data_IF_233913686063
#
_entry.id   IF_233913686063
#
_cell.length_a   1.000
_cell.length_b   1.000
_cell.length_c   1.000
_cell.angle_alpha   90.00
_cell.angle_beta   90.00
_cell.angle_gamma   90.00
#
_symmetry.space_group_name_H-M   'P 1'
#
loop_
_entity.id
_entity.type
_entity.pdbx_description
1 polymer ?
#
# COMPACT_ATOMS: atom_id res chain seq x y z
N UNK A 1 17.94 12.83 -21.48
CA UNK A 1 17.31 13.72 -20.14
C UNK A 1 17.44 12.68 -19.52
N UNK A 2 18.70 12.94 -17.91
CA UNK A 2 18.35 12.21 -17.87
C UNK A 2 17.48 11.76 -16.34
N UNK A 3 17.03 10.81 -16.17
CA UNK A 3 16.11 10.03 -15.41
C UNK A 3 16.11 9.95 -14.20
N UNK A 4 15.71 11.24 -13.37
CA UNK A 4 15.90 11.38 -11.78
C UNK A 4 15.07 9.82 -11.18
N UNK A 5 15.60 9.32 -10.60
CA UNK A 5 15.20 8.48 -9.80
C UNK A 5 15.16 9.36 -8.48
N UNK A 6 14.47 9.70 -7.87
CA UNK A 6 14.21 10.56 -6.37
C UNK A 6 14.72 10.02 -5.23
N UNK A 7 15.54 10.07 -5.09
CA UNK A 7 16.28 9.32 -4.14
C UNK A 7 16.41 10.31 -2.45
N UNK A 8 15.32 10.03 -1.67
CA UNK A 8 15.26 11.20 -0.49
C UNK A 8 16.35 10.51 0.82
N UNK A 9 17.12 9.59 0.32
CA UNK A 9 18.29 8.85 1.59
C UNK A 9 19.04 10.08 1.97
N UNK A 10 19.11 10.98 1.17
CA UNK A 10 19.92 12.40 1.72
C UNK A 10 18.62 12.96 3.34
N UNK A 11 17.69 12.37 3.57
CA UNK A 11 16.97 12.91 4.80
C UNK A 11 16.48 12.01 5.73
N UNK A 12 17.14 11.06 6.19
CA UNK A 12 16.65 9.93 6.82
C UNK A 12 15.39 10.03 7.47
N UNK A 13 14.11 9.16 7.53
CA UNK A 13 13.30 9.10 8.25
C UNK A 13 13.07 7.44 8.05
N UNK A 14 13.43 6.62 8.87
CA UNK A 14 13.22 5.03 9.27
C UNK A 14 11.69 5.16 9.27
N UNK A 15 10.82 4.48 8.34
CA UNK A 15 9.53 3.95 8.75
C UNK A 15 9.09 2.63 9.55
N UNK A 16 10.29 2.37 10.68
CA UNK A 16 10.09 1.03 11.17
C UNK A 16 9.39 1.08 12.24
N UNK A 17 8.58 2.69 12.79
CA UNK A 17 8.53 3.09 14.04
C UNK A 17 6.95 3.04 14.21
N UNK A 18 6.35 2.52 12.81
CA UNK A 18 4.61 3.07 13.08
C UNK A 18 3.86 1.64 13.11
N UNK A 19 3.91 1.14 14.95
CA UNK A 19 3.17 0.50 15.46
C UNK A 19 1.42 0.95 15.08
N UNK A 20 0.34 0.14 14.36
CA UNK A 20 -0.94 0.37 14.19
C UNK A 20 -1.76 0.24 15.63
N UNK A 21 -1.67 1.19 16.52
CA UNK A 21 -2.51 0.92 17.60
C UNK A 21 -3.65 1.42 17.19
N UNK A 22 -4.91 0.90 16.81
CA UNK A 22 -6.41 0.91 16.40
C UNK A 22 -6.97 2.01 17.10
N UNK A 23 -6.41 3.13 17.63
CA UNK A 23 -7.83 4.09 18.86
C UNK A 23 -8.30 4.54 17.52
N UNK A 24 -9.57 4.04 18.12
CA UNK A 24 -11.20 4.60 17.76
C UNK A 24 -11.50 5.97 18.52
N UNK A 25 -11.38 6.82 18.06
CA UNK A 25 -12.31 8.33 18.65
C UNK A 25 -13.10 9.06 17.89
N UNK A 26 -14.21 8.77 17.97
CA UNK A 26 -15.37 9.96 17.60
C UNK A 26 -14.80 10.82 16.65
N UNK A 27 -15.95 11.66 16.08
CA UNK A 27 -17.18 12.36 15.41
C UNK A 27 -16.84 13.76 15.87
N UNK A 28 -16.07 14.93 15.31
CA UNK A 28 -16.17 16.18 14.67
C UNK A 28 -16.32 17.00 13.88
N UNK A 29 -17.35 17.19 13.30
CA UNK A 29 -17.25 18.14 12.30
C UNK A 29 -16.42 19.76 12.32
N UNK A 30 -15.89 20.10 11.77
CA UNK A 30 -15.41 21.28 11.18
C UNK A 30 -15.77 21.14 9.67
N UNK A 31 -16.53 22.22 9.53
CA UNK A 31 -16.71 22.57 7.76
C UNK A 31 -15.55 23.97 8.22
N UNK A 32 -15.14 24.38 6.81
CA UNK A 32 -13.86 25.15 6.50
C UNK A 32 -12.71 25.08 6.86
N UNK A 33 -11.50 24.86 6.21
CA UNK A 33 -9.79 24.45 6.49
C UNK A 33 -9.32 24.21 5.55
N UNK A 34 -9.04 24.98 4.12
CA UNK A 34 -8.45 25.49 3.51
C UNK A 34 -7.25 24.61 3.60
N UNK A 35 -6.77 22.83 2.63
CA UNK A 35 -5.82 22.67 3.13
C UNK A 35 -4.53 22.80 2.54
N UNK A 36 -3.90 23.74 2.75
CA UNK A 36 -3.05 24.20 1.87
C UNK A 36 -1.48 23.87 2.37
N UNK A 37 -1.23 22.69 1.86
CA UNK A 37 0.06 21.99 1.80
C UNK A 37 0.72 22.95 0.87
N UNK A 38 1.21 23.88 1.46
CA UNK A 38 2.41 24.83 1.13
C UNK A 38 3.55 24.03 1.95
N UNK A 39 4.16 22.85 0.84
CA UNK A 39 5.92 22.57 0.93
C UNK A 39 6.18 23.59 0.22
N UNK A 40 6.83 24.66 1.11
CA UNK A 40 7.90 25.53 0.54
C UNK A 40 9.30 24.94 0.25
N UNK A 41 9.66 24.65 -1.44
CA UNK A 41 10.70 24.36 -2.04
C UNK A 41 11.64 25.72 -2.09
N UNK A 42 12.84 25.45 -1.78
CA UNK A 42 13.40 26.90 -1.14
C UNK A 42 13.61 27.18 -2.67
N UNK A 43 13.18 28.96 -2.12
CA UNK A 43 13.30 30.11 -3.09
C UNK A 43 13.62 30.22 -4.27
N UNK A 44 13.85 29.03 -5.22
CA UNK A 44 14.41 28.85 -6.64
C UNK A 44 12.92 29.07 -7.40
N UNK A 45 12.45 30.07 -7.94
CA UNK A 45 11.59 30.07 -9.35
C UNK A 45 11.51 29.03 -10.30
N UNK A 46 11.32 27.19 -9.92
CA UNK A 46 11.22 26.34 -11.05
C UNK A 46 10.79 27.05 -12.14
N UNK A 47 11.48 27.50 -13.15
CA UNK A 47 10.91 27.79 -14.60
C UNK A 47 10.26 26.59 -15.19
N UNK A 48 9.18 26.54 -15.65
CA UNK A 48 7.72 25.92 -15.85
C UNK A 48 7.81 24.43 -16.31
N UNK A 49 9.05 23.57 -16.32
CA UNK A 49 8.51 22.27 -16.70
C UNK A 49 8.58 21.52 -15.66
N UNK A 50 7.43 20.70 -16.25
CA UNK A 50 6.75 19.86 -15.21
C UNK A 50 7.85 19.01 -14.69
N UNK A 51 6.98 18.51 -13.47
CA UNK A 51 8.14 16.87 -12.81
C UNK A 51 7.48 16.08 -13.51
N UNK A 52 8.73 15.07 -13.87
CA UNK A 52 8.84 14.29 -14.73
C UNK A 52 8.78 12.43 -13.90
N UNK A 53 7.47 11.66 -13.61
CA UNK A 53 7.77 10.64 -12.83
C UNK A 53 8.30 9.13 -13.66
N UNK A 54 9.67 8.84 -13.66
CA UNK A 54 10.00 7.03 -13.84
C UNK A 54 8.96 6.62 -13.38
N UNK A 55 8.18 5.41 -14.18
CA UNK A 55 7.65 4.63 -13.90
C UNK A 55 7.76 3.22 -12.85
N UNK A 56 9.19 3.29 -13.64
CA UNK A 56 10.02 2.02 -12.78
C UNK A 56 10.57 2.76 -11.61
N UNK A 57 10.55 3.79 -11.05
CA UNK A 57 10.91 4.35 -9.83
C UNK A 57 9.88 4.38 -8.69
N UNK A 58 8.77 3.86 -9.25
CA UNK A 58 7.07 4.21 -8.32
C UNK A 58 7.07 3.16 -7.02
N UNK A 59 7.66 3.61 -5.85
CA UNK A 59 7.84 2.81 -4.67
C UNK A 59 6.11 2.04 -4.61
N UNK A 60 6.63 0.55 -4.28
CA UNK A 60 5.55 -0.17 -3.96
C UNK A 60 4.77 0.50 -2.49
N UNK A 61 3.69 0.05 -1.77
CA UNK A 61 3.05 0.32 -0.57
C UNK A 61 3.77 -0.84 0.14
N UNK A 62 3.86 -2.47 -0.41
CA UNK A 62 4.63 -3.41 -0.17
C UNK A 62 5.90 -3.85 -0.41
N UNK A 63 7.02 -3.12 -0.66
CA UNK A 63 8.39 -3.96 -0.98
C UNK A 63 9.42 -4.88 -0.02
N UNK A 64 8.63 -5.51 0.95
CA UNK A 64 9.20 -6.17 2.12
C UNK A 64 9.25 -7.27 1.30
N UNK A 65 10.33 -8.71 1.58
CA UNK A 65 10.06 -9.76 0.81
C UNK A 65 9.26 -10.44 2.09
N UNK A 66 9.24 -10.01 3.16
CA UNK A 66 8.45 -10.61 4.59
C UNK A 66 7.63 -9.65 5.12
N UNK A 67 6.58 -10.44 5.54
CA UNK A 67 5.00 -9.83 6.46
C UNK A 67 4.66 -10.76 7.79
N UNK A 68 4.03 -10.14 8.39
CA UNK A 68 3.43 -11.13 9.28
C UNK A 68 2.22 -11.38 9.03
N UNK A 69 1.68 -12.71 9.23
CA UNK A 69 0.63 -12.92 9.03
C UNK A 69 -0.38 -12.47 10.03
N UNK A 70 -1.40 -12.48 10.35
CA UNK A 70 -2.54 -11.73 11.04
C UNK A 70 -3.99 -12.36 11.60
N UNK A 71 -3.61 -14.00 10.46
CA UNK A 71 -4.57 -14.84 10.90
C UNK A 71 -5.99 -14.88 12.35
N UNK A 72 -6.77 -14.94 12.61
CA UNK A 72 -7.78 -14.73 13.69
C UNK A 72 -7.10 -13.72 14.46
N UNK A 73 -7.76 -12.65 14.20
CA UNK A 73 -7.40 -11.59 14.92
C UNK A 73 -6.05 -11.34 15.58
N UNK A 74 -4.75 -11.76 14.55
CA UNK A 74 -3.54 -11.73 15.59
C UNK A 74 -3.29 -12.99 16.08
N UNK A 75 -4.11 -14.43 16.22
CA UNK A 75 -3.59 -15.65 16.54
C UNK A 75 -2.60 -16.31 16.36
N UNK A 76 -2.18 -15.57 14.91
CA UNK A 76 -1.12 -16.62 14.16
C UNK A 76 -0.12 -14.58 13.93
N UNK A 77 1.02 -15.32 14.61
CA UNK A 77 2.05 -13.59 14.14
C UNK A 77 3.36 -14.33 13.48
N UNK A 78 3.08 -15.58 12.73
CA UNK A 78 4.49 -16.02 11.93
C UNK A 78 4.61 -15.11 10.84
N UNK A 79 5.91 -15.16 10.44
CA UNK A 79 6.43 -14.19 9.20
C UNK A 79 6.40 -15.05 8.37
N UNK A 80 6.04 -13.90 7.38
CA UNK A 80 5.48 -15.20 5.97
C UNK A 80 5.97 -14.42 4.81
N UNK A 81 6.64 -15.31 3.78
CA UNK A 81 7.17 -14.71 2.84
C UNK A 81 6.06 -14.39 1.82
N UNK A 82 6.55 -13.06 1.14
CA UNK A 82 5.51 -11.95 0.60
C UNK A 82 5.59 -12.77 -0.78
N UNK A 83 5.57 -13.69 -1.23
CA UNK A 83 5.17 -14.24 -2.42
C UNK A 83 4.00 -15.13 -2.44
N UNK A 84 3.70 -15.39 -3.76
CA UNK A 84 2.63 -16.63 -4.27
C UNK A 84 2.67 -17.93 -3.66
N UNK A 85 3.53 -18.41 -3.51
CA UNK A 85 4.06 -19.50 -3.12
C UNK A 85 4.33 -19.11 -1.69
N UNK A 86 4.72 -18.63 -1.04
CA UNK A 86 5.02 -18.53 0.54
C UNK A 86 3.49 -18.03 1.19
N UNK A 87 2.94 -17.05 0.97
CA UNK A 87 1.60 -17.27 1.57
C UNK A 87 0.86 -18.56 1.07
N UNK A 88 0.77 -19.39 0.02
CA UNK A 88 -0.18 -20.39 -0.36
C UNK A 88 0.47 -21.44 0.53
N UNK A 89 2.40 -21.75 0.64
CA UNK A 89 2.35 -22.53 1.95
C UNK A 89 1.99 -22.21 3.18
N UNK A 90 2.17 -21.11 3.77
CA UNK A 90 1.78 -20.75 5.36
C UNK A 90 0.46 -20.89 5.37
N UNK A 91 -0.37 -20.89 4.16
CA UNK A 91 -1.85 -21.00 5.08
C UNK A 91 -2.61 -22.64 4.83
N UNK A 92 -1.23 -23.08 4.38
CA UNK A 92 -1.35 -24.77 4.09
C UNK A 92 -1.27 -25.43 5.34
N UNK A 93 0.48 -25.01 6.08
CA UNK A 93 1.33 -25.73 6.85
C UNK A 93 0.15 -24.92 8.38
N UNK A 94 -0.28 -23.85 8.44
CA UNK A 94 -0.23 -23.04 9.73
C UNK A 94 -1.65 -23.43 9.85
N UNK A 95 -2.80 -23.08 8.71
CA UNK A 95 -3.83 -22.77 8.73
C UNK A 95 -4.75 -23.67 8.40
N UNK A 96 -4.50 -25.38 7.71
CA UNK A 96 -5.06 -26.06 7.37
C UNK A 96 -5.90 -25.55 6.09
N UNK A 97 -5.67 -24.73 5.12
CA UNK A 97 -6.42 -24.04 4.24
C UNK A 97 -6.74 -25.12 2.77
N UNK A 98 -5.72 -26.04 2.78
CA UNK A 98 -5.74 -27.18 2.01
C UNK A 98 -6.88 -27.92 2.49
N UNK A 99 -7.04 -28.10 3.16
CA UNK A 99 -7.68 -29.50 4.05
C UNK A 99 -9.24 -28.98 4.07
N UNK A 100 -9.44 -27.68 3.82
CA UNK A 100 -10.67 -27.06 4.15
C UNK A 100 -11.30 -27.40 2.67
N UNK A 101 -12.38 -28.55 2.54
CA UNK A 101 -13.69 -28.84 1.39
C UNK A 101 -14.77 -28.15 1.20
N UNK A 102 -14.96 -26.35 2.37
CA UNK A 102 -15.86 -26.04 1.92
C UNK A 102 -16.24 -25.15 0.73
N UNK A 103 -17.27 -25.18 0.44
CA UNK A 103 -18.17 -24.29 -0.88
C UNK A 103 -17.58 -22.78 -1.17
N UNK A 104 -17.44 -22.29 0.60
CA UNK A 104 -17.10 -21.16 0.18
C UNK A 104 -16.44 -20.84 1.55
N UNK A 105 -15.15 -20.15 1.37
CA UNK A 105 -13.87 -19.92 2.24
C UNK A 105 -13.98 -18.28 3.05
N UNK A 106 -14.21 -18.06 4.56
CA UNK A 106 -13.93 -17.07 4.52
C UNK A 106 -12.74 -16.66 4.96
N UNK A 107 -12.08 -15.28 4.72
CA UNK A 107 -11.19 -14.54 5.12
C UNK A 107 -10.63 -14.35 6.63
N UNK A 108 -10.20 -14.90 7.33
CA UNK A 108 -9.81 -14.55 8.89
C UNK A 108 -8.44 -13.74 9.20
N UNK A 109 -8.17 -12.78 8.42
CA UNK A 109 -6.96 -11.87 7.99
C UNK A 109 -7.78 -10.85 9.72
N UNK A 110 -7.04 -10.71 10.47
CA UNK A 110 -7.52 -9.78 11.45
C UNK A 110 -8.63 -9.95 11.81
N UNK A 111 -9.53 -8.56 11.31
CA UNK A 111 -10.84 -8.35 11.72
C UNK A 111 -11.79 -8.57 10.28
N UNK A 112 -11.16 -9.35 9.48
CA UNK A 112 -11.83 -9.67 8.16
C UNK A 112 -12.56 -11.02 8.41
N UNK A 113 -14.08 -10.89 7.67
CA UNK A 113 -14.77 -11.88 7.36
C UNK A 113 -15.39 -11.85 5.94
N UNK A 114 -14.23 -11.46 4.39
CA UNK A 114 -14.68 -11.51 3.79
C UNK A 114 -15.24 -12.95 3.04
N UNK A 115 -15.80 -13.33 2.73
CA UNK A 115 -16.82 -14.59 2.27
C UNK A 115 -16.19 -14.80 0.62
N UNK A 116 -15.40 -16.12 0.33
CA UNK A 116 -14.71 -16.43 -0.93
C UNK A 116 -15.41 -17.35 -1.67
N UNK A 117 -15.98 -17.57 -2.82
CA UNK A 117 -16.40 -18.74 -3.31
C UNK A 117 -15.58 -20.09 -3.75
N UNK A 118 -13.97 -19.27 -3.84
CA UNK A 118 -12.78 -20.48 -4.11
C UNK A 118 -11.66 -19.95 -3.39
N UNK A 119 -10.56 -20.80 -3.28
CA UNK A 119 -9.83 -20.84 -2.82
C UNK A 119 -8.82 -19.43 -3.40
N UNK A 120 -8.56 -19.64 -4.77
CA UNK A 120 -7.88 -18.82 -5.40
C UNK A 120 -8.29 -17.02 -5.12
N UNK A 121 -9.76 -17.00 -5.14
CA UNK A 121 -10.22 -15.65 -4.65
C UNK A 121 -10.10 -15.36 -3.32
N UNK A 122 -9.78 -16.75 -2.40
CA UNK A 122 -9.15 -16.15 -1.20
C UNK A 122 -8.23 -15.56 -0.77
N UNK A 123 -7.07 -16.19 -1.74
CA UNK A 123 -5.29 -16.06 -1.93
C UNK A 123 -5.35 -14.58 -2.43
N UNK A 124 -6.24 -13.97 -3.75
CA UNK A 124 -5.83 -13.35 -4.62
C UNK A 124 -6.80 -11.76 -3.15
N UNK A 125 -7.48 -12.48 -2.47
CA UNK A 125 -8.27 -11.23 -1.76
C UNK A 125 -7.03 -10.45 -0.48
N UNK A 126 -6.65 -11.88 0.02
CA UNK A 126 -5.20 -11.29 0.63
C UNK A 126 -4.31 -10.87 0.45
N UNK A 127 -3.95 -11.21 -0.76
CA UNK A 127 -2.79 -10.75 -1.47
C UNK A 127 -3.05 -9.20 -1.71
N UNK A 128 -4.21 -8.27 -2.35
CA UNK A 128 -4.41 -7.31 -2.59
C UNK A 128 -4.79 -6.51 -1.46
N UNK A 129 -5.87 -6.83 -0.48
CA UNK A 129 -6.56 -6.37 0.62
C UNK A 129 -5.88 -6.40 1.95
N UNK A 130 -5.03 -7.30 1.61
CA UNK A 130 -4.16 -7.50 3.24
C UNK A 130 -2.51 -7.21 3.38
N UNK A 131 -1.75 -7.70 2.23
CA UNK A 131 -0.66 -7.40 1.79
C UNK A 131 -0.43 -6.39 0.86
N UNK A 132 -1.55 -5.98 0.13
CA UNK A 132 -1.05 -4.54 -0.61
C UNK A 132 0.07 -4.98 -1.89
N UNK A 133 0.33 -6.45 -2.18
CA UNK A 133 1.41 -5.99 -2.90
C UNK A 133 1.34 -5.58 -4.56
N UNK A 134 0.06 -5.42 -4.88
CA UNK A 134 0.03 -4.67 -6.08
C UNK A 134 -0.20 -2.97 -6.16
N UNK A 135 -0.01 -2.33 -4.66
CA UNK A 135 -0.38 -0.85 -4.86
C UNK A 135 0.73 -0.36 -4.86
N UNK A 136 0.99 1.12 -5.19
CA UNK A 136 1.39 2.02 -5.84
C UNK A 136 1.87 3.18 -4.72
N UNK A 137 2.80 3.38 -4.22
CA UNK A 137 2.85 5.35 -3.43
C UNK A 137 2.93 6.10 -4.91
N UNK A 138 1.98 7.13 -4.48
CA UNK A 138 2.68 9.02 -5.27
C UNK A 138 3.95 9.29 -4.68
N UNK A 139 5.25 8.98 -5.60
CA UNK A 139 6.48 9.33 -5.45
C UNK A 139 6.22 11.04 -5.22
N UNK A 140 5.45 11.96 -5.59
CA UNK A 140 5.55 13.49 -5.52
C UNK A 140 5.16 13.88 -3.51
N UNK A 141 3.99 13.16 -3.68
CA UNK A 141 3.59 13.39 -2.09
C UNK A 141 3.20 12.36 -1.16
N UNK A 142 3.59 11.12 -1.08
CA UNK A 142 3.58 10.13 -0.37
C UNK A 142 2.81 9.51 0.44
N UNK A 143 1.42 10.60 -0.05
CA UNK A 143 0.14 10.27 0.53
C UNK A 143 -0.34 8.88 0.90
N UNK A 144 -0.78 7.94 2.28
CA UNK A 144 -1.42 6.98 2.39
C UNK A 144 -2.81 7.16 1.10
N UNK A 145 -3.28 8.09 1.03
CA UNK A 145 -4.90 8.15 0.57
C UNK A 145 -4.30 8.04 -0.88
N UNK A 146 -2.66 8.37 -1.63
CA UNK A 146 -2.23 7.93 -2.86
C UNK A 146 -2.40 6.30 -3.28
N UNK A 147 -2.51 5.79 -1.78
CA UNK A 147 -2.34 3.97 -2.00
C UNK A 147 -3.13 3.74 -2.86
N UNK A 148 -2.84 2.56 -4.14
CA UNK A 148 -3.59 1.73 -4.42
C UNK A 148 -3.14 1.24 -5.73
N UNK A 149 -3.64 0.20 -6.96
CA UNK A 149 -3.53 -0.15 -7.85
C UNK A 149 -2.51 1.08 -8.96
N UNK A 150 -2.10 0.67 -9.85
CA UNK A 150 -1.62 1.36 -11.42
C UNK A 150 -2.48 2.62 -11.91
N UNK A 151 -4.10 2.51 -12.09
CA UNK A 151 -5.11 2.89 -12.42
C UNK A 151 -5.45 4.35 -11.16
N UNK A 152 -5.07 4.09 -10.10
CA UNK A 152 -5.75 4.62 -8.96
C UNK A 152 -4.60 5.70 -9.20
N UNK A 153 -3.49 5.02 -8.72
CA UNK A 153 -2.48 6.10 -8.89
C UNK A 153 -2.15 7.13 -10.06
N UNK A 154 -2.60 7.06 -11.08
CA UNK A 154 -2.22 7.63 -12.17
C UNK A 154 -3.48 8.47 -12.67
N UNK A 155 -5.01 8.25 -11.64
CA UNK A 155 -5.51 9.34 -11.26
C UNK A 155 -5.19 10.35 -10.38
N UNK A 156 -4.73 9.62 -9.15
CA UNK A 156 -4.50 10.82 -8.20
C UNK A 156 -3.52 11.53 -8.77
N UNK A 157 -2.27 11.12 -9.49
CA UNK A 157 -1.01 11.66 -9.70
C UNK A 157 -1.85 13.13 -10.74
N UNK A 158 -2.49 12.94 -11.88
CA UNK A 158 -3.18 13.64 -12.63
C UNK A 158 -4.22 14.53 -12.13
N UNK A 159 -4.91 14.38 -11.08
CA UNK A 159 -5.73 15.39 -10.02
C UNK A 159 -4.92 16.27 -9.67
N UNK A 160 -3.79 15.74 -8.64
CA UNK A 160 -3.34 15.82 -7.25
C UNK A 160 -2.20 16.95 -7.87
N UNK A 161 -1.45 15.97 -9.05
CA UNK A 161 -0.03 16.97 -9.33
C UNK A 161 -0.31 17.05 -10.91
N UNK A 162 -0.72 17.91 -11.66
CA UNK A 162 -1.28 18.22 -12.42
C UNK A 162 0.01 18.65 -13.71
N UNK A 163 0.64 18.87 -12.63
CA UNK A 163 2.29 19.14 -13.32
C UNK A 163 2.94 18.40 -13.83
N UNK A 164 2.64 17.03 -13.01
CA UNK A 164 3.60 15.87 -13.03
C UNK A 164 3.18 15.00 -14.17
N UNK A 165 4.11 14.07 -14.97
CA UNK A 165 3.80 13.36 -16.08
C UNK A 165 4.92 11.83 -15.78
N UNK A 166 3.91 10.68 -16.02
CA UNK A 166 4.53 8.95 -15.90
C UNK A 166 5.11 9.24 -16.94
N UNK A 167 6.86 8.71 -17.28
CA UNK A 167 6.98 7.88 -18.34
C UNK A 167 7.21 6.84 -18.30
N UNK A 168 8.09 5.96 -19.37
CA UNK A 168 7.68 4.41 -19.32
C UNK A 168 9.18 4.52 -19.98
#
# INVERSE_FOLDING_TARGET
MPSVCYDPESHLYRFSDIHWDNAHADSGHNQDGSNAYMTRFNGEEMSGEGVVINASCIPWVNDSPHDYCSWRFGACDQVIEVSEAGIKKHLKECHGYDADTSKVHTCRWSKCNKLCPAKEQLFEHIRIDHLKLEDLLCPVCRDPDSQGPWRTLKKHIKKMHPLARIVE
#
